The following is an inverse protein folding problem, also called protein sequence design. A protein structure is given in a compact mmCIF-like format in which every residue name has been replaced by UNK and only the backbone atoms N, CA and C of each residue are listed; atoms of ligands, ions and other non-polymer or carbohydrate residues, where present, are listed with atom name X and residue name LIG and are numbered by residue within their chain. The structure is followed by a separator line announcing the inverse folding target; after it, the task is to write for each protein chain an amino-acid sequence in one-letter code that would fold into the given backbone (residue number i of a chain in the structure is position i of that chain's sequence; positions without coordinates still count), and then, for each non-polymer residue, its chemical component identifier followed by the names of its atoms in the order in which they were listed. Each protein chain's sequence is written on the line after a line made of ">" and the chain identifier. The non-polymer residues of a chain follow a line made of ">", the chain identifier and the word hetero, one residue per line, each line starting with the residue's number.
data_IF_727849511656
#
_entry.id   IF_727849511656
#
_cell.length_a   1.000
_cell.length_b   1.000
_cell.length_c   1.000
_cell.angle_alpha   90.00
_cell.angle_beta   90.00
_cell.angle_gamma   90.00
#
_symmetry.space_group_name_H-M   'P 1'
#
loop_
_entity.id
_entity.type
_entity.pdbx_description
1 polymer ?
#
# COMPACT_ATOMS: atom_id res chain seq x y z
N UNK A 1 5.96 -25.64 6.67
CA UNK A 1 6.54 -24.49 6.91
C UNK A 1 5.75 -23.22 7.59
N UNK A 2 6.09 -22.83 8.57
CA UNK A 2 5.34 -21.70 9.24
C UNK A 2 5.28 -20.41 8.28
N UNK A 3 3.71 -20.44 7.90
CA UNK A 3 3.00 -19.33 6.99
C UNK A 3 3.71 -17.95 8.10
N UNK A 4 4.29 -17.03 7.59
CA UNK A 4 4.45 -15.93 7.86
C UNK A 4 3.62 -14.59 8.28
N UNK A 5 3.54 -14.38 9.71
CA UNK A 5 2.82 -13.66 9.76
C UNK A 5 3.00 -12.38 9.89
N UNK A 6 3.38 -11.60 9.00
CA UNK A 6 3.63 -10.57 8.89
C UNK A 6 3.61 -9.59 7.93
N UNK A 7 3.46 -8.42 7.48
CA UNK A 7 3.69 -7.61 6.38
C UNK A 7 4.93 -6.69 6.61
N UNK A 8 5.12 -6.78 5.34
CA UNK A 8 6.78 -5.89 5.33
C UNK A 8 6.85 -4.96 4.40
N UNK A 9 6.92 -3.83 4.46
CA UNK A 9 7.10 -2.74 3.71
C UNK A 9 8.79 -1.99 3.14
N UNK A 10 8.91 -1.64 2.11
CA UNK A 10 9.81 -0.80 1.78
C UNK A 10 9.59 0.54 1.19
N UNK A 11 10.40 1.60 1.16
CA UNK A 11 10.23 3.14 1.14
C UNK A 11 11.60 3.35 0.49
N UNK A 12 11.06 4.17 -0.95
CA UNK A 12 12.58 4.86 -1.50
C UNK A 12 13.09 5.67 -0.59
N UNK A 13 14.67 5.66 -1.47
CA UNK A 13 15.85 6.19 -0.86
C UNK A 13 15.73 8.03 -0.41
N UNK A 14 14.82 8.47 -1.10
CA UNK A 14 14.62 10.03 -1.57
C UNK A 14 13.26 10.59 -1.08
N UNK A 15 13.11 11.19 0.10
CA UNK A 15 11.89 11.89 0.14
C UNK A 15 11.20 13.09 -0.23
N UNK A 16 10.25 13.48 -0.70
CA UNK A 16 9.89 14.71 -1.15
C UNK A 16 9.32 16.04 -0.21
N UNK A 17 9.56 17.02 -0.98
CA UNK A 17 8.63 18.06 -0.06
C UNK A 17 7.61 18.87 -0.87
N UNK A 18 8.50 18.92 -2.02
CA UNK A 18 7.87 20.41 -3.09
C UNK A 18 7.90 19.36 -4.97
N UNK A 19 6.89 19.80 -5.83
CA UNK A 19 7.21 19.68 -6.93
C UNK A 19 6.23 18.71 -6.87
N UNK A 20 6.37 18.22 -8.54
CA UNK A 20 5.39 17.14 -8.99
C UNK A 20 6.15 16.16 -9.19
N UNK A 21 6.31 14.67 -8.55
CA UNK A 21 6.69 13.34 -9.14
C UNK A 21 5.95 12.10 -9.48
N UNK A 22 6.67 11.66 -10.16
CA UNK A 22 5.85 9.97 -10.81
C UNK A 22 6.75 9.07 -10.93
N UNK A 23 6.37 7.82 -10.75
CA UNK A 23 6.94 6.50 -10.49
C UNK A 23 6.79 5.57 -11.23
N UNK A 24 7.22 4.32 -11.41
CA UNK A 24 6.39 3.45 -11.86
C UNK A 24 6.56 2.05 -10.39
N UNK A 25 5.35 1.56 -10.64
CA UNK A 25 5.58 0.42 -9.88
C UNK A 25 5.21 -0.69 -10.57
N UNK A 26 6.10 -1.98 -10.85
CA UNK A 26 5.93 -3.50 -11.70
C UNK A 26 6.06 -4.29 -10.44
N UNK A 27 4.53 -4.98 -10.45
CA UNK A 27 4.65 -5.72 -9.34
C UNK A 27 4.21 -7.56 -10.44
N UNK A 28 5.37 -7.91 -9.90
CA UNK A 28 5.58 -9.40 -10.82
C UNK A 28 5.13 -10.42 -9.99
N UNK A 29 4.23 -11.65 -10.10
CA UNK A 29 3.72 -12.48 -9.31
C UNK A 29 1.98 -11.95 -8.94
N UNK A 30 1.15 -13.11 -8.04
CA UNK A 30 0.11 -12.68 -7.58
C UNK A 30 0.45 -11.73 -6.75
N UNK A 31 -0.28 -10.65 -6.52
CA UNK A 31 -0.64 -9.75 -5.24
C UNK A 31 -0.92 -10.46 -3.98
N UNK A 32 -1.39 -11.50 -3.61
CA UNK A 32 -1.62 -12.18 -2.63
C UNK A 32 -2.39 -12.00 -1.64
N UNK A 33 -2.86 -11.98 -0.26
CA UNK A 33 -3.71 -11.34 0.36
C UNK A 33 -3.49 -9.70 0.62
N UNK A 34 -2.53 -9.48 0.91
CA UNK A 34 -2.34 -7.95 1.21
C UNK A 34 -1.20 -7.43 0.31
N UNK A 35 -1.77 -6.37 -0.68
CA UNK A 35 -0.86 -5.49 -1.87
C UNK A 35 -0.86 -4.34 -2.07
N UNK A 36 -0.36 -3.15 -1.04
CA UNK A 36 -0.62 -1.78 -1.44
C UNK A 36 1.00 -1.16 -1.43
N UNK A 37 0.49 -0.26 -2.47
CA UNK A 37 1.43 0.93 -2.82
C UNK A 37 0.99 2.43 -2.49
N UNK A 38 1.75 3.65 -2.58
CA UNK A 38 1.80 4.35 -1.72
C UNK A 38 2.76 5.16 -1.29
N UNK A 39 2.40 6.14 -0.66
CA UNK A 39 3.51 7.16 0.07
C UNK A 39 3.67 7.41 1.44
N UNK A 40 4.72 7.13 2.16
CA UNK A 40 4.69 7.59 3.72
C UNK A 40 5.61 8.24 3.87
N UNK A 41 5.21 9.09 5.17
CA UNK A 41 6.24 9.67 6.24
C UNK A 41 7.40 9.30 6.71
N UNK A 42 8.42 9.94 7.07
CA UNK A 42 9.06 8.74 7.85
C UNK A 42 8.74 8.24 8.99
N UNK A 43 7.69 8.34 9.71
CA UNK A 43 7.81 7.86 10.92
C UNK A 43 6.08 6.85 11.16
N UNK A 44 5.81 7.04 9.55
CA UNK A 44 5.27 5.46 9.05
C UNK A 44 5.51 4.29 9.76
N UNK A 45 5.23 3.25 10.08
CA UNK A 45 5.79 1.89 9.98
C UNK A 45 6.23 0.87 9.21
N UNK A 46 7.36 0.47 8.87
CA UNK A 46 7.52 -0.77 8.14
C UNK A 46 7.52 -1.93 8.08
N UNK A 47 7.19 -2.50 9.17
CA UNK A 47 6.74 -3.91 9.61
C UNK A 47 5.48 -3.86 10.63
N UNK A 48 4.60 -4.57 10.51
CA UNK A 48 3.70 -5.32 11.51
C UNK A 48 3.53 -6.91 11.41
N UNK A 49 2.65 -7.14 12.34
CA UNK A 49 2.50 -8.92 12.83
C UNK A 49 0.93 -8.64 12.06
N UNK A 50 1.20 -10.06 11.03
CA UNK A 50 -0.28 -10.40 10.65
C UNK A 50 -0.35 -9.55 9.52
N UNK A 51 -1.18 -9.88 8.62
CA UNK A 51 -1.16 -9.57 7.04
C UNK A 51 -2.51 -8.53 6.94
N UNK A 52 -1.90 -7.43 7.07
CA UNK A 52 -2.57 -6.39 7.34
C UNK A 52 -2.17 -5.02 5.99
N UNK A 53 -2.98 -4.27 5.37
CA UNK A 53 -2.82 -3.10 4.76
C UNK A 53 -1.73 -1.71 5.17
N UNK A 54 -0.93 -2.23 5.33
CA UNK A 54 0.15 -0.95 6.21
C UNK A 54 0.25 0.17 5.97
N UNK A 55 0.27 0.30 4.60
CA UNK A 55 0.25 1.86 4.02
C UNK A 55 -1.28 1.85 4.26
N UNK A 56 -1.57 2.90 4.81
CA UNK A 56 -2.70 3.95 5.36
C UNK A 56 -3.57 3.29 6.62
N UNK A 57 -2.71 2.43 7.27
CA UNK A 57 -3.05 2.17 8.32
C UNK A 57 -3.01 3.02 9.38
N UNK A 58 -2.40 4.14 9.76
CA UNK A 58 -2.49 5.61 10.47
C UNK A 58 -2.31 6.66 9.42
N UNK A 59 -1.70 7.87 10.38
CA UNK A 59 -1.95 9.19 9.89
C UNK A 59 -0.70 9.77 8.96
N UNK A 60 0.04 8.23 8.99
CA UNK A 60 1.60 8.87 8.54
C UNK A 60 1.62 8.14 6.92
N UNK A 61 0.45 7.51 6.59
CA UNK A 61 0.56 7.24 4.89
C UNK A 61 -0.81 6.80 4.19
N UNK A 62 -0.45 7.19 3.24
CA UNK A 62 -2.04 6.50 2.11
C UNK A 62 -1.22 5.76 1.30
N UNK A 63 -2.22 4.40 1.26
CA UNK A 63 -2.30 3.43 1.01
C UNK A 63 -3.10 2.89 -0.53
N UNK A 64 -2.83 2.73 -1.52
CA UNK A 64 -3.82 1.95 -2.20
C UNK A 64 -3.68 0.59 -2.36
N UNK A 65 -4.81 -0.24 -1.41
CA UNK A 65 -4.42 -1.78 -1.72
C UNK A 65 -5.24 -2.04 -2.88
N UNK A 66 -4.34 -2.56 -3.88
CA UNK A 66 -4.47 -3.55 -4.82
C UNK A 66 -5.56 -4.18 -5.07
N UNK A 67 -5.35 -5.22 -4.22
CA UNK A 67 -6.38 -6.27 -3.99
C UNK A 67 -7.61 -5.96 -4.49
N UNK A 68 -8.19 -4.86 -3.34
CA UNK A 68 -9.55 -4.79 -3.21
C UNK A 68 -10.09 -3.57 -4.13
N UNK A 69 -8.89 -2.18 -4.28
CA UNK A 69 -9.50 -1.55 -5.13
C UNK A 69 -9.76 -0.52 -4.10
N UNK A 70 -9.23 -0.33 -2.94
CA UNK A 70 -9.50 0.72 -1.37
C UNK A 70 -7.87 1.78 -2.03
N UNK A 71 -8.24 3.19 -1.79
CA UNK A 71 -7.79 3.78 -1.11
C UNK A 71 -8.07 4.08 0.58
N UNK A 72 -6.48 3.82 1.12
CA UNK A 72 -6.71 3.85 2.90
C UNK A 72 -5.67 5.07 3.29
N UNK A 73 -6.11 5.28 4.62
CA UNK A 73 -5.91 6.18 5.04
C UNK A 73 -6.22 6.33 6.54
N UNK A 74 -5.12 6.44 7.64
CA UNK A 74 -6.18 6.54 9.07
C UNK A 74 -7.03 5.41 9.18
N UNK A 75 -6.44 4.22 8.87
CA UNK A 75 -6.99 3.11 9.24
C UNK A 75 -8.33 2.72 8.61
N UNK A 76 -8.88 3.65 7.71
CA UNK A 76 -10.17 3.65 7.42
C UNK A 76 -9.65 3.52 5.82
N UNK A 77 -10.93 3.00 5.06
CA UNK A 77 -10.88 3.05 3.87
C UNK A 77 -11.62 4.06 3.29
N UNK A 78 -11.03 4.73 2.43
CA UNK A 78 -11.33 6.33 1.57
C UNK A 78 -12.30 6.32 0.51
N UNK A 79 -12.48 4.77 0.32
CA UNK A 79 -13.54 4.28 -0.82
C UNK A 79 -12.58 3.94 -2.37
N UNK A 80 -13.19 4.17 -3.62
CA UNK A 80 -12.11 2.99 -4.50
C UNK A 80 -11.22 4.00 -5.29
N UNK A 81 -10.08 3.47 -5.40
CA UNK A 81 -9.21 4.07 -6.24
C UNK A 81 -8.42 3.76 -7.16
N UNK A 82 -7.65 3.78 -8.40
CA UNK A 82 -8.76 5.07 -9.05
C UNK A 82 -10.21 4.86 -9.48
N UNK A 83 -11.18 5.35 -9.96
CA UNK A 83 -12.10 5.15 -10.37
C UNK A 83 -12.32 4.28 -11.78
N UNK A 84 -11.43 4.69 -12.39
CA UNK A 84 -11.37 4.39 -13.97
C UNK A 84 -10.94 3.33 -14.32
N UNK A 85 -9.74 2.77 -13.75
CA UNK A 85 -8.84 1.99 -13.81
C UNK A 85 -7.93 1.14 -13.39
N UNK A 86 -8.99 0.18 -12.95
CA UNK A 86 -8.54 -0.97 -11.54
C UNK A 86 -8.15 -2.09 -12.08
N UNK A 87 -7.00 -3.08 -11.54
CA UNK A 87 -6.46 -4.35 -11.74
C UNK A 87 -7.98 -5.10 -12.03
N UNK A 88 -7.98 -6.03 -13.20
CA UNK A 88 -8.96 -7.14 -12.96
C UNK A 88 -8.81 -8.04 -11.80
N UNK A 89 -10.08 -8.10 -10.98
CA UNK A 89 -10.41 -8.80 -9.66
C UNK A 89 -10.07 -10.18 -10.08
N UNK A 90 -8.95 -10.82 -9.76
CA UNK A 90 -9.38 -12.84 -9.63
C UNK A 90 -10.48 -13.24 -9.44
N UNK A 91 -11.53 -13.65 -10.52
CA UNK A 91 -12.57 -14.50 -9.95
C UNK A 91 -12.64 -15.71 -9.04
#
# INVERSE_FOLDING_TARGET
>A
NPVAQSTDGARSKIGFRQGRHAWEVMWEGPLGTVAVVGIATKEAPMICNGYVALLGSDEHSWGWNLVDNHLLHNGDSQGNYPLLNNAPKYQ
#
